data_IF_421473682302
#
_entry.id   IF_421473682302
#
_cell.length_a   1.000
_cell.length_b   1.000
_cell.length_c   1.000
_cell.angle_alpha   90.00
_cell.angle_beta   90.00
_cell.angle_gamma   90.00
#
_symmetry.space_group_name_H-M   'P 1'
#
loop_
_entity.id
_entity.type
_entity.pdbx_description
1 polymer ?
#
# COMPACT_ATOMS: atom_id res chain seq x y z
N UNK A 1 -14.07 -16.87 4.53
CA UNK A 1 -14.31 -15.72 3.77
C UNK A 1 -13.26 -14.97 3.44
N UNK A 2 -13.38 -14.65 1.96
CA UNK A 2 -12.20 -14.00 1.74
C UNK A 2 -12.32 -12.46 2.14
N UNK A 3 -11.15 -12.36 3.27
CA UNK A 3 -11.01 -10.71 4.00
C UNK A 3 -10.91 -9.78 2.57
N UNK A 4 -11.96 -9.25 1.89
CA UNK A 4 -12.06 -8.51 0.92
C UNK A 4 -11.13 -7.46 1.18
N UNK A 5 -10.16 -7.12 1.06
CA UNK A 5 -9.04 -5.64 1.45
C UNK A 5 -10.11 -4.71 0.69
N UNK A 6 -9.79 -3.70 1.73
CA UNK A 6 -10.53 -2.37 1.36
C UNK A 6 -9.96 -1.64 0.26
N UNK A 7 -11.21 -1.51 -0.84
CA UNK A 7 -10.71 -0.05 -2.15
C UNK A 7 -9.35 0.66 -2.13
N UNK A 8 -9.19 0.89 -0.36
CA UNK A 8 -7.55 1.57 -0.58
C UNK A 8 -6.39 0.66 -0.16
N UNK A 9 -6.55 -0.54 0.12
CA UNK A 9 -5.63 -1.31 0.28
C UNK A 9 -5.39 -2.63 -1.14
N UNK A 10 -6.48 -2.54 -1.80
CA UNK A 10 -6.44 -2.80 -3.26
C UNK A 10 -5.56 -1.96 -3.81
N UNK A 11 -5.97 -0.76 -4.02
CA UNK A 11 -5.20 -0.05 -4.41
C UNK A 11 -3.37 0.28 -4.29
N UNK A 12 -3.11 -0.07 -2.96
CA UNK A 12 -1.99 0.47 -2.21
C UNK A 12 -1.23 -1.57 -3.21
N UNK A 13 -2.07 -2.30 -2.50
CA UNK A 13 -1.38 -3.31 -2.99
C UNK A 13 -0.73 -3.30 -4.84
N UNK A 14 -2.04 -2.86 -5.59
CA UNK A 14 -1.26 -2.84 -7.15
C UNK A 14 -0.46 -1.62 -7.29
N UNK A 15 -0.30 -0.92 -6.51
CA UNK A 15 0.76 0.37 -6.68
C UNK A 15 2.48 -0.55 -6.04
N UNK A 16 2.40 -1.08 -5.17
CA UNK A 16 3.14 -1.83 -4.03
C UNK A 16 3.77 -3.05 -5.77
N UNK A 17 2.74 -3.80 -6.14
CA UNK A 17 3.37 -4.55 -7.54
C UNK A 17 3.74 -4.36 -8.53
N UNK A 18 3.64 -2.41 -8.47
CA UNK A 18 4.37 -1.84 -9.92
C UNK A 18 5.34 -1.52 -10.09
N UNK A 19 5.79 -1.51 -8.31
CA UNK A 19 7.23 -1.09 -8.17
C UNK A 19 8.03 -2.11 -7.97
N UNK A 20 9.64 -1.88 -8.05
CA UNK A 20 10.48 -2.90 -7.61
C UNK A 20 10.21 -3.28 -5.86
N UNK A 21 10.78 -4.29 -5.68
CA UNK A 21 10.73 -4.93 -4.49
C UNK A 21 11.37 -3.88 -3.28
N UNK A 22 12.52 -3.45 -4.49
CA UNK A 22 13.44 -2.20 -3.12
C UNK A 22 13.64 -1.11 -3.20
N UNK A 23 11.77 -0.56 -2.74
CA UNK A 23 11.59 0.79 -3.60
C UNK A 23 10.43 0.90 -1.60
N UNK A 24 10.71 2.16 -1.38
CA UNK A 24 10.10 2.40 -0.46
C UNK A 24 8.75 3.16 -0.77
N UNK A 25 7.64 2.75 -0.78
CA UNK A 25 6.14 3.18 -0.99
C UNK A 25 5.76 4.20 0.15
N UNK A 26 5.64 5.51 -0.27
CA UNK A 26 5.14 6.81 0.34
C UNK A 26 3.46 6.70 0.15
N UNK A 27 2.06 5.85 0.86
CA UNK A 27 1.36 6.38 0.48
C UNK A 27 0.63 7.41 1.15
N UNK A 28 0.32 8.49 0.54
CA UNK A 28 -0.72 9.63 0.76
C UNK A 28 -1.75 9.25 1.28
N UNK A 29 -1.77 9.60 2.66
CA UNK A 29 -3.42 9.89 3.41
C UNK A 29 -3.56 10.81 4.16
N UNK A 30 -4.15 11.72 3.40
CA UNK A 30 -4.58 12.87 3.67
C UNK A 30 -3.65 14.12 3.95
N UNK A 31 -3.04 14.21 4.47
CA UNK A 31 -2.32 15.69 5.22
C UNK A 31 -0.72 14.41 5.42
N UNK A 32 -0.57 13.19 5.77
CA UNK A 32 0.36 12.18 5.77
C UNK A 32 0.94 11.14 4.73
N UNK A 33 2.37 10.69 4.86
CA UNK A 33 2.90 9.72 4.12
C UNK A 33 2.69 8.44 5.15
N UNK A 34 1.98 7.28 4.37
CA UNK A 34 1.40 6.30 5.47
C UNK A 34 2.27 5.21 4.99
N UNK A 35 3.21 3.94 5.48
CA UNK A 35 3.96 2.75 4.93
C UNK A 35 3.18 2.02 5.62
N UNK A 36 2.42 0.56 5.46
CA UNK A 36 1.88 -0.42 4.95
C UNK A 36 2.14 -1.95 5.17
N UNK A 37 2.01 -2.66 5.89
CA UNK A 37 2.50 -3.87 6.02
C UNK A 37 3.79 -4.14 6.28
N UNK A 38 4.68 -4.51 5.92
CA UNK A 38 5.97 -4.98 6.03
C UNK A 38 7.13 -3.56 5.75
N UNK A 39 6.43 -2.24 5.20
CA UNK A 39 6.98 -1.54 5.44
C UNK A 39 7.42 -1.34 6.29
N UNK A 40 6.60 -0.61 7.55
CA UNK A 40 6.15 -0.27 8.25
C UNK A 40 7.57 -0.85 9.63
#
# INVERSE_FOLDING_TARGET
MQDALTPMMQQYQRLRKSIPPDTLLLFRLGDFYEMFFEDA
#
